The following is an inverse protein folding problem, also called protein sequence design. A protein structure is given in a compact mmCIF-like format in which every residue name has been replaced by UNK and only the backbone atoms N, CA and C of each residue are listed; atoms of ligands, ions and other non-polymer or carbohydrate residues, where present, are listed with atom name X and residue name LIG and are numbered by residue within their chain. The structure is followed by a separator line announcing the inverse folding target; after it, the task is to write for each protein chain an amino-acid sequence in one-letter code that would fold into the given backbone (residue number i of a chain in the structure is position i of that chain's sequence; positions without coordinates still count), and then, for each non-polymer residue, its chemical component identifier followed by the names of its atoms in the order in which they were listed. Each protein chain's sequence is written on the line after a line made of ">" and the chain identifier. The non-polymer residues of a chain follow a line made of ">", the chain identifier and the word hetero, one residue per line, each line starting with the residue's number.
data_IF_140511592666
#
_entry.id   IF_140511592666
#
_cell.length_a   1.000
_cell.length_b   1.000
_cell.length_c   1.000
_cell.angle_alpha   90.00
_cell.angle_beta   90.00
_cell.angle_gamma   90.00
#
_symmetry.space_group_name_H-M   'P 1'
#
loop_
_entity.id
_entity.type
_entity.pdbx_description
1 polymer ?
#
# COMPACT_ATOMS: atom_id res chain seq x y z
N UNK A 1 19.59 3.51 2.98
CA UNK A 1 18.28 3.59 2.04
C UNK A 1 18.24 2.25 1.58
N UNK A 2 17.39 1.27 1.78
CA UNK A 2 17.43 0.09 1.46
C UNK A 2 16.61 -0.28 -0.66
N UNK A 3 17.04 -0.26 -1.35
CA UNK A 3 17.18 -0.57 -2.81
C UNK A 3 15.65 -1.50 -3.17
N UNK A 4 14.99 -0.69 -3.34
CA UNK A 4 13.33 -1.80 -4.29
C UNK A 4 13.99 -2.78 -4.92
N UNK A 5 13.60 -4.08 -5.05
CA UNK A 5 13.49 -4.84 -6.26
C UNK A 5 12.39 -4.83 -7.03
N UNK A 6 12.97 -4.43 -8.18
CA UNK A 6 11.37 -3.98 -9.30
C UNK A 6 11.36 -4.96 -9.56
N UNK A 7 11.73 -6.16 -10.21
CA UNK A 7 11.75 -7.39 -11.06
C UNK A 7 10.79 -8.16 -9.79
N UNK A 8 11.18 -8.51 -8.39
CA UNK A 8 10.29 -8.69 -7.61
C UNK A 8 9.04 -8.25 -7.73
N UNK A 9 8.53 -6.97 -7.50
CA UNK A 9 7.56 -6.01 -7.29
C UNK A 9 6.69 -6.67 -8.49
N UNK A 10 6.92 -6.47 -9.66
CA UNK A 10 6.47 -6.44 -11.25
C UNK A 10 5.86 -7.89 -10.83
N UNK A 11 6.11 -8.81 -10.58
CA UNK A 11 6.11 -10.52 -10.43
C UNK A 11 4.77 -10.43 -10.42
N UNK A 12 4.00 -9.74 -9.33
CA UNK A 12 2.34 -9.57 -8.83
C UNK A 12 1.56 -8.50 -9.45
N UNK A 13 2.10 -7.62 -10.71
CA UNK A 13 1.80 -6.69 -10.61
C UNK A 13 0.30 -6.67 -11.12
N UNK A 14 -0.11 -7.49 -12.02
CA UNK A 14 -2.13 -7.29 -11.96
C UNK A 14 -2.59 -7.64 -10.53
N UNK A 15 -2.11 -8.40 -9.46
CA UNK A 15 -3.03 -8.23 -8.26
C UNK A 15 -2.68 -6.97 -7.73
N UNK A 16 -1.38 -6.48 -7.58
CA UNK A 16 -0.92 -5.21 -6.81
C UNK A 16 -1.55 -4.12 -7.58
N UNK A 17 -2.35 -3.65 -8.49
CA UNK A 17 -2.59 -3.04 -9.36
C UNK A 17 -4.12 -3.35 -8.79
N UNK A 18 -5.27 -4.09 -8.63
CA UNK A 18 -6.43 -4.66 -8.78
C UNK A 18 -7.32 -3.67 -7.88
N UNK A 19 -6.47 -3.40 -6.24
CA UNK A 19 -7.18 -2.74 -5.57
C UNK A 19 -7.41 -0.99 -5.88
N UNK A 20 -6.19 -0.76 -6.15
CA UNK A 20 -5.83 0.53 -6.98
C UNK A 20 -7.04 0.76 -7.83
N UNK A 21 -7.97 -0.30 -8.75
CA UNK A 21 -8.89 0.09 -10.09
C UNK A 21 -10.12 -0.11 -9.19
N UNK A 22 -10.36 -0.64 -8.34
CA UNK A 22 -11.17 -1.07 -7.23
C UNK A 22 -11.71 0.16 -6.18
N UNK A 23 -10.38 0.73 -5.74
CA UNK A 23 -10.20 2.10 -5.20
C UNK A 23 -10.83 3.15 -6.53
N UNK A 24 -10.10 3.33 -7.25
CA UNK A 24 -10.27 4.34 -8.34
C UNK A 24 -12.11 4.58 -8.98
N UNK A 25 -12.40 3.14 -9.27
CA UNK A 25 -14.02 2.96 -9.64
C UNK A 25 -15.07 3.33 -8.57
N UNK A 26 -14.63 3.75 -7.02
CA UNK A 26 -15.71 4.16 -6.10
C UNK A 26 -15.35 5.78 -5.78
N UNK A 27 -14.36 5.92 -6.84
CA UNK A 27 -14.29 7.56 -6.58
C UNK A 27 -15.33 8.94 -7.35
N UNK A 28 -16.23 9.21 -6.61
CA UNK A 28 -17.25 9.77 -7.49
C UNK A 28 -17.19 11.35 -8.33
N UNK A 29 -15.98 11.11 -8.46
CA UNK A 29 -15.49 12.60 -8.99
C UNK A 29 -15.82 12.40 -10.92
N UNK A 30 -16.43 12.72 -11.39
CA UNK A 30 -16.74 12.76 -12.38
C UNK A 30 -15.54 13.34 -13.18
N UNK A 31 -15.05 14.65 -13.49
CA UNK A 31 -14.72 14.99 -14.02
C UNK A 31 -13.54 16.14 -13.17
N UNK A 32 -11.73 16.03 -13.14
CA UNK A 32 -10.88 16.51 -12.49
C UNK A 32 -9.90 17.03 -13.13
N UNK A 33 -9.52 18.18 -12.67
CA UNK A 33 -8.75 19.18 -13.50
C UNK A 33 -7.17 18.57 -12.59
N UNK A 34 -7.11 18.28 -11.66
CA UNK A 34 -5.95 18.28 -10.33
C UNK A 34 -5.95 16.89 -9.74
N UNK A 35 -5.37 16.16 -10.13
CA UNK A 35 -5.31 14.53 -9.27
C UNK A 35 -4.00 14.31 -8.59
N UNK A 36 -3.51 13.83 -7.52
CA UNK A 36 -2.13 14.14 -7.21
C UNK A 36 -2.46 12.19 -6.43
N UNK A 37 -1.62 11.40 -7.05
CA UNK A 37 -1.01 9.87 -6.55
C UNK A 37 0.22 10.09 -5.39
N UNK A 38 -0.61 9.87 -4.21
CA UNK A 38 0.80 9.72 -2.68
C UNK A 38 0.96 8.48 -2.58
N UNK A 39 2.35 8.22 -2.77
CA UNK A 39 3.38 6.93 -2.67
C UNK A 39 2.83 6.21 -4.12
N UNK A 40 3.28 7.01 -4.67
CA UNK A 40 3.18 6.59 -6.65
C UNK A 40 3.52 5.05 -7.07
N UNK A 41 4.73 5.10 -6.24
CA UNK A 41 5.79 4.01 -6.55
C UNK A 41 6.50 3.99 -8.55
N UNK A 42 6.16 2.96 -8.76
CA UNK A 42 6.62 3.16 -10.52
C UNK A 42 5.45 3.69 -11.18
N UNK A 43 4.42 4.22 -10.43
CA UNK A 43 3.69 5.02 -11.38
C UNK A 43 2.27 3.98 -12.23
N UNK A 44 2.20 2.94 -11.43
CA UNK A 44 1.36 2.00 -11.80
C UNK A 44 -0.49 2.89 -11.33
N UNK A 45 -0.48 3.08 -10.26
CA UNK A 45 -2.05 3.79 -10.18
C UNK A 45 -2.11 5.25 -10.49
N UNK A 46 -1.03 5.91 -10.96
CA UNK A 46 -0.85 7.55 -11.80
C UNK A 46 -1.05 6.85 -12.93
N UNK A 47 -0.82 6.12 -13.71
CA UNK A 47 -1.35 5.45 -14.96
C UNK A 47 -2.57 5.27 -15.45
N UNK A 48 -3.53 4.93 -14.38
CA UNK A 48 -4.86 4.47 -13.99
C UNK A 48 -5.68 5.44 -14.01
N UNK A 49 -5.05 6.67 -13.02
CA UNK A 49 -5.94 8.11 -12.60
C UNK A 49 -5.55 8.75 -14.08
N UNK A 50 -5.03 8.71 -14.62
CA UNK A 50 -4.47 9.49 -16.10
C UNK A 50 -5.32 8.96 -17.46
N UNK A 51 -5.50 7.91 -17.10
CA UNK A 51 -6.83 7.11 -17.93
C UNK A 51 -8.21 7.01 -17.87
N UNK A 52 -8.37 7.28 -17.08
CA UNK A 52 -9.46 8.28 -16.05
C UNK A 52 -10.06 9.33 -16.30
N UNK A 53 -8.69 10.29 -16.36
CA UNK A 53 -9.09 11.70 -16.68
C UNK A 53 -8.08 12.02 -17.39
N UNK A 54 -8.20 12.09 -18.61
CA UNK A 54 -6.84 12.01 -19.54
C UNK A 54 -6.54 13.96 -19.82
N UNK A 55 -7.51 14.85 -19.21
CA UNK A 55 -7.48 15.84 -19.78
C UNK A 55 -6.73 16.92 -18.30
N UNK A 56 -6.70 16.15 -16.87
CA UNK A 56 -6.46 16.40 -15.65
C UNK A 56 -4.63 16.35 -15.66
N UNK A 57 -4.59 17.28 -15.17
CA UNK A 57 -2.63 17.16 -14.41
C UNK A 57 -2.86 16.79 -13.31
N UNK A 58 -1.76 15.01 -13.98
CA UNK A 58 -1.59 14.14 -13.35
C UNK A 58 -0.51 13.50 -12.26
N UNK A 59 -0.41 14.59 -11.23
CA UNK A 59 1.02 14.19 -10.09
C UNK A 59 1.18 12.90 -9.55
N UNK A 60 2.15 12.31 -10.06
CA UNK A 60 2.89 10.89 -8.93
C UNK A 60 3.51 11.65 -8.11
N UNK A 61 3.40 11.11 -6.61
CA UNK A 61 4.56 11.99 -6.29
C UNK A 61 5.05 10.52 -4.66
N UNK A 62 6.46 10.15 -4.57
CA UNK A 62 6.62 9.61 -3.66
C UNK A 62 8.37 10.00 -3.27
N UNK A 63 8.52 9.12 -1.86
CA UNK A 63 9.72 9.67 -1.42
C UNK A 63 11.24 9.13 -2.50
N UNK A 64 10.92 7.46 -2.97
CA UNK A 64 12.13 7.08 -3.49
C UNK A 64 12.65 7.57 -5.15
N UNK A 65 13.84 8.05 -5.20
CA UNK A 65 13.78 8.72 -5.77
C UNK A 65 14.50 7.60 -7.45
N UNK A 66 14.39 6.72 -6.92
CA UNK A 66 14.58 4.72 -7.74
C UNK A 66 13.48 4.52 -8.31
N UNK A 67 12.09 4.70 -7.37
CA UNK A 67 10.66 4.37 -7.97
C UNK A 67 10.55 5.40 -9.21
N UNK A 68 10.86 6.79 -8.83
CA UNK A 68 10.59 7.96 -10.01
C UNK A 68 11.09 7.99 -10.72
N UNK A 69 12.82 7.56 -10.87
CA UNK A 69 13.12 7.12 -12.20
C UNK A 69 12.58 5.98 -12.77
N UNK A 70 12.39 5.18 -12.52
CA UNK A 70 11.49 4.12 -13.34
C UNK A 70 9.54 4.40 -13.69
N UNK A 71 9.26 6.09 -12.87
CA UNK A 71 7.84 6.10 -13.36
C UNK A 71 8.12 6.69 -14.18
N UNK A 72 9.52 7.90 -14.53
CA UNK A 72 9.73 8.37 -15.73
C UNK A 72 10.09 7.94 -16.63
N UNK A 73 10.67 6.85 -16.71
CA UNK A 73 11.34 5.72 -18.31
C UNK A 73 9.75 5.17 -18.31
N UNK A 74 9.23 4.92 -17.73
CA UNK A 74 7.52 4.13 -18.30
C UNK A 74 6.51 5.24 -18.80
N UNK A 75 6.58 6.54 -18.02
CA UNK A 75 5.40 7.39 -18.32
C UNK A 75 5.90 8.79 -18.47
N UNK A 76 7.11 9.02 -19.45
CA UNK A 76 7.30 10.37 -19.63
C UNK A 76 6.31 11.53 -19.63
N UNK A 77 5.51 11.16 -19.93
CA UNK A 77 4.49 12.38 -20.64
C UNK A 77 3.37 12.55 -19.12
N UNK A 78 4.25 11.93 -17.69
CA UNK A 78 3.17 12.26 -15.93
C UNK A 78 4.11 13.50 -15.58
N UNK A 79 3.58 13.99 -14.36
CA UNK A 79 4.47 14.63 -13.83
C UNK A 79 4.57 14.05 -12.56
N UNK A 80 5.76 14.03 -12.44
CA UNK A 80 6.57 13.27 -10.93
C UNK A 80 7.59 14.26 -10.22
N UNK A 81 7.52 14.22 -9.00
CA UNK A 81 7.36 15.28 -7.80
C UNK A 81 8.37 13.91 -6.85
N UNK A 82 9.48 14.19 -6.65
CA UNK A 82 10.14 13.29 -5.14
C UNK A 82 9.88 14.45 -3.37
N UNK A 83 8.90 14.29 -2.53
CA UNK A 83 8.62 14.43 -1.73
C UNK A 83 8.31 13.27 -0.78
N UNK A 84 8.24 13.62 0.47
CA UNK A 84 7.64 12.65 1.93
C UNK A 84 6.03 12.68 1.39
N UNK A 85 5.11 11.90 2.29
CA UNK A 85 4.11 12.26 2.24
C UNK A 85 3.53 12.96 3.08
N UNK A 86 4.04 12.61 4.69
CA UNK A 86 4.31 13.49 6.07
C UNK A 86 4.19 15.52 5.71
N UNK A 87 5.24 15.44 4.74
CA UNK A 87 5.59 16.71 4.49
C UNK A 87 4.90 17.30 3.25
N UNK A 88 4.60 16.35 2.26
CA UNK A 88 3.31 17.04 1.16
C UNK A 88 2.30 17.65 1.49
N UNK A 89 2.59 18.95 0.50
CA UNK A 89 1.60 20.23 0.69
C UNK A 89 1.33 20.54 -0.73
N UNK A 90 0.37 20.25 -1.39
CA UNK A 90 -0.68 20.69 -2.70
C UNK A 90 -0.25 22.19 -2.93
N UNK A 91 0.37 22.65 -4.19
CA UNK A 91 0.39 23.89 -4.25
C UNK A 91 -1.23 24.71 -4.02
N UNK A 92 -1.75 23.84 -4.89
CA UNK A 92 -3.19 24.18 -5.01
C UNK A 92 -4.34 23.32 -4.53
N UNK A 93 -5.39 23.34 -4.17
CA UNK A 93 -6.63 22.51 -3.62
C UNK A 93 -6.60 21.39 -4.80
N UNK A 94 -6.67 20.11 -4.80
CA UNK A 94 -6.73 19.02 -5.30
C UNK A 94 -8.24 18.40 -5.74
N UNK A 95 -8.76 17.77 -7.22
CA UNK A 95 -9.92 17.18 -6.96
C UNK A 95 -9.85 15.86 -6.80
N UNK A 96 -8.56 14.93 -6.52
CA UNK A 96 -8.55 14.07 -5.82
C UNK A 96 -6.99 14.04 -5.76
N UNK A 97 -7.05 13.05 -4.25
CA UNK A 97 -6.12 13.15 -3.86
C UNK A 97 -5.98 11.69 -3.31
N UNK A 98 -5.05 10.60 -3.97
CA UNK A 98 -5.10 8.97 -4.34
C UNK A 98 -3.96 8.36 -3.40
N UNK A 99 -4.28 7.44 -3.03
CA UNK A 99 -3.33 6.93 -1.90
C UNK A 99 -3.18 5.63 -2.15
N UNK A 100 -2.58 4.63 -2.43
CA UNK A 100 -2.61 2.81 -2.70
C UNK A 100 -1.70 2.97 -1.93
N UNK A 101 -1.74 1.74 -1.07
CA UNK A 101 -0.75 0.96 -0.44
C UNK A 101 0.62 1.50 0.55
N UNK A 102 0.44 2.94 0.47
CA UNK A 102 1.42 3.90 1.48
C UNK A 102 1.47 4.56 2.58
N UNK A 103 -0.06 4.84 3.00
CA UNK A 103 -0.37 5.26 4.33
C UNK A 103 -0.21 5.05 5.61
N UNK A 104 -0.40 2.98 5.49
CA UNK A 104 -0.31 1.84 6.09
C UNK A 104 1.39 1.89 6.74
N UNK A 105 2.48 2.57 5.90
CA UNK A 105 3.74 3.15 6.49
C UNK A 105 3.89 4.39 7.57
N UNK A 106 3.30 5.35 7.27
CA UNK A 106 3.15 6.25 8.11
C UNK A 106 2.66 6.39 9.23
N UNK A 107 3.44 6.90 10.70
CA UNK A 107 2.73 7.07 11.91
C UNK A 107 1.56 8.14 11.86
N UNK A 108 0.92 8.27 12.52
CA UNK A 108 0.05 9.21 13.55
C UNK A 108 -1.06 9.49 12.08
N UNK A 109 -1.84 8.93 12.11
CA UNK A 109 -2.90 8.45 11.11
C UNK A 109 -3.70 9.72 11.73
N UNK A 110 -4.21 10.03 13.31
CA UNK A 110 -4.85 10.60 13.33
C UNK A 110 -4.50 12.40 13.19
N UNK A 111 -3.31 13.07 12.64
CA UNK A 111 -3.35 14.04 12.55
C UNK A 111 -3.06 13.68 10.57
N UNK A 112 -2.60 12.54 9.91
CA UNK A 112 -2.56 12.80 8.63
C UNK A 112 -3.96 12.98 7.82
N UNK A 113 -4.58 11.82 8.26
CA UNK A 113 -5.96 11.71 7.35
C UNK A 113 -6.85 13.25 8.02
N UNK A 114 -6.67 13.87 8.52
CA UNK A 114 -7.99 15.20 8.02
C UNK A 114 -7.19 16.51 7.59
N UNK A 115 -5.48 16.15 7.58
CA UNK A 115 -4.78 16.96 6.70
C UNK A 115 -4.89 16.97 5.55
N UNK A 116 -4.53 15.95 5.06
CA UNK A 116 -4.75 15.03 3.84
C UNK A 116 -6.34 15.87 2.92
N UNK A 117 -6.98 14.88 4.04
CA UNK A 117 -8.76 15.92 3.40
C UNK A 117 -8.55 17.18 3.02
N UNK A 118 -8.08 18.27 3.95
CA UNK A 118 -8.06 19.70 3.95
C UNK A 118 -7.27 20.07 2.73
N UNK A 119 -6.46 19.10 1.78
CA UNK A 119 -6.02 19.62 0.66
C UNK A 119 -6.90 19.59 -0.74
N UNK A 120 -8.28 18.17 -1.12
CA UNK A 120 -8.76 18.56 -1.39
C UNK A 120 -10.03 19.69 -1.44
N UNK A 121 -10.16 20.03 -2.49
CA UNK A 121 -11.19 21.09 -2.43
C UNK A 121 -12.49 20.67 -2.50
N UNK A 122 -13.49 21.67 -1.93
CA UNK A 122 -14.94 21.06 -2.01
C UNK A 122 -15.63 20.16 -2.86
N UNK A 123 -16.23 19.00 -2.97
CA UNK A 123 -17.00 18.04 -3.75
C UNK A 123 -15.83 17.44 -4.68
N UNK A 124 -14.56 17.51 -4.19
CA UNK A 124 -13.80 16.38 -4.19
C UNK A 124 -13.26 15.42 -3.53
N UNK A 125 -12.01 14.55 -3.79
CA UNK A 125 -12.32 13.58 -2.72
C UNK A 125 -11.09 12.88 -2.55
N UNK A 126 -10.84 12.60 -1.23
CA UNK A 126 -9.81 11.91 -0.79
C UNK A 126 -10.01 10.11 -0.68
N UNK A 127 -9.25 9.38 -1.59
CA UNK A 127 -9.24 8.08 -1.84
C UNK A 127 -7.98 7.41 -1.30
N UNK A 128 -8.35 6.44 -0.62
CA UNK A 128 -6.86 5.28 0.16
C UNK A 128 -7.49 4.07 0.15
N UNK A 129 -6.12 3.48 -0.21
CA UNK A 129 -6.73 2.54 0.24
C UNK A 129 -5.11 1.32 0.82
N UNK A 130 -5.57 0.35 1.76
CA UNK A 130 -4.47 0.32 2.83
C UNK A 130 -4.29 -1.63 2.60
N UNK A 131 -3.08 -2.37 2.92
CA UNK A 131 -2.93 -3.65 3.42
C UNK A 131 -3.48 -3.74 5.31
N UNK A 132 -4.23 -4.46 5.40
CA UNK A 132 -4.77 -5.19 6.77
C UNK A 132 -4.45 -5.98 7.37
N UNK A 133 -3.03 -6.51 6.45
CA UNK A 133 -2.55 -8.12 7.16
C UNK A 133 -2.07 -7.92 8.29
N UNK A 134 -2.08 -7.04 9.14
CA UNK A 134 -1.36 -7.58 10.58
C UNK A 134 -1.44 -8.47 11.29
N UNK A 135 -2.85 -8.83 11.37
CA UNK A 135 -3.09 -9.85 12.17
C UNK A 135 -3.43 -11.43 11.37
N UNK A 136 -2.84 -10.99 10.20
CA UNK A 136 -3.04 -12.04 8.79
C UNK A 136 -1.85 -13.19 9.67
N UNK A 137 -1.81 -14.96 8.87
CA UNK A 137 -0.83 -15.44 9.16
C UNK A 137 0.87 -15.63 9.46
N UNK A 138 0.39 -14.90 7.55
CA UNK A 138 1.62 -14.50 7.05
C UNK A 138 2.75 -13.39 8.42
N UNK A 139 2.33 -12.55 8.69
CA UNK A 139 2.73 -11.00 9.08
C UNK A 139 2.68 -11.53 10.88
N UNK A 140 1.85 -12.13 10.95
CA UNK A 140 2.07 -12.85 12.56
C UNK A 140 3.10 -13.68 12.69
N UNK A 141 3.61 -14.42 11.72
CA UNK A 141 4.63 -15.59 11.87
C UNK A 141 5.74 -14.47 11.23
N UNK A 142 5.69 -13.72 10.92
CA UNK A 142 7.25 -12.72 10.85
C UNK A 142 7.46 -12.39 12.24
N UNK A 143 6.74 -11.44 12.88
CA UNK A 143 6.90 -11.16 14.16
C UNK A 143 7.05 -12.35 15.39
N UNK A 144 6.33 -13.67 15.04
CA UNK A 144 6.71 -14.32 16.14
C UNK A 144 8.28 -15.25 16.51
N UNK A 145 8.45 -15.05 14.74
CA UNK A 145 9.90 -15.63 14.38
C UNK A 145 10.48 -14.79 14.85
N UNK A 146 10.59 -13.62 14.77
CA UNK A 146 11.82 -12.57 14.90
C UNK A 146 11.46 -12.60 16.62
N UNK A 147 10.58 -12.34 17.27
CA UNK A 147 10.42 -12.24 19.28
C UNK A 147 11.47 -13.91 19.38
N UNK A 148 11.62 -15.04 18.67
CA UNK A 148 12.08 -16.00 18.99
C UNK A 148 14.00 -15.99 18.54
N UNK A 149 14.02 -14.96 17.88
CA UNK A 149 15.52 -15.28 17.16
C UNK A 149 16.20 -13.94 17.98
N UNK A 150 15.52 -12.63 18.40
CA UNK A 150 16.36 -11.70 18.77
C UNK A 150 15.94 -10.61 19.61
N UNK A 151 14.18 -10.94 20.29
CA UNK A 151 13.43 -10.27 20.88
C UNK A 151 13.94 -8.47 20.92
N UNK A 152 14.21 -8.33 19.89
CA UNK A 152 14.14 -6.50 19.63
C UNK A 152 13.45 -6.15 18.54
N UNK A 153 12.70 -4.91 18.90
CA UNK A 153 12.01 -3.99 17.67
C UNK A 153 12.66 -4.09 16.37
N UNK A 154 11.70 -4.22 15.14
CA UNK A 154 12.11 -3.80 13.98
C UNK A 154 11.94 -2.58 13.40
N UNK A 155 12.79 -1.65 13.37
CA UNK A 155 12.39 -0.43 12.63
C UNK A 155 11.76 -0.73 11.20
N UNK A 156 10.97 0.02 11.31
CA UNK A 156 9.73 0.26 9.40
C UNK A 156 8.74 -1.35 9.44
N UNK A 157 8.70 -2.15 10.53
CA UNK A 157 7.71 -3.02 10.55
C UNK A 157 6.17 -2.33 10.70
N UNK A 158 5.37 -2.98 10.11
CA UNK A 158 3.98 -2.60 9.85
C UNK A 158 3.40 -2.60 11.25
N UNK A 159 3.00 -1.44 11.78
CA UNK A 159 2.02 -1.17 13.33
C UNK A 159 0.08 -1.95 12.72
N UNK A 160 -0.31 -2.43 13.41
CA UNK A 160 -1.82 -2.29 12.96
C UNK A 160 -2.58 -0.83 12.61
N UNK A 161 -3.21 -1.08 11.51
CA UNK A 161 -4.30 -0.06 11.35
C UNK A 161 -5.14 0.40 12.68
N UNK A 162 -5.33 1.62 12.32
CA UNK A 162 -6.38 2.02 13.55
C UNK A 162 -8.17 1.50 13.13
N UNK A 163 -8.86 1.32 13.88
CA UNK A 163 -10.08 0.90 13.67
C UNK A 163 -11.00 1.55 12.23
N UNK A 164 -12.08 1.03 12.24
CA UNK A 164 -13.04 1.32 11.06
C UNK A 164 -13.72 2.73 11.55
N UNK A 165 -13.87 2.87 12.64
CA UNK A 165 -14.90 3.93 13.32
C UNK A 165 -13.63 5.05 14.06
N UNK A 166 -12.25 4.94 14.15
CA UNK A 166 -11.41 5.36 14.22
C UNK A 166 -11.04 6.77 13.06
N UNK A 167 -11.15 5.93 11.71
CA UNK A 167 -10.67 6.95 10.65
C UNK A 167 -12.29 7.43 10.31
N UNK A 168 -13.38 6.54 10.37
CA UNK A 168 -14.83 7.95 10.27
C UNK A 168 -14.84 9.10 11.35
N UNK A 169 -14.18 8.77 12.25
CA UNK A 169 -14.67 9.57 13.09
C UNK A 169 -13.36 11.07 12.66
N UNK A 170 -12.33 10.67 12.35
CA UNK A 170 -11.10 11.58 11.89
C UNK A 170 -11.63 12.19 10.30
N UNK A 171 -12.40 11.67 9.86
CA UNK A 171 -12.82 12.32 8.32
C UNK A 171 -14.23 12.99 8.67
N UNK A 172 -15.33 12.39 9.11
CA UNK A 172 -16.62 12.84 9.13
C UNK A 172 -16.91 14.16 9.19
N UNK A 173 -16.05 14.93 9.86
CA UNK A 173 -16.46 16.39 10.51
C UNK A 173 -15.68 17.37 9.49
N UNK A 174 -15.14 16.79 8.83
CA UNK A 174 -14.46 17.66 7.75
C UNK A 174 -14.63 16.96 6.11
N UNK A 175 -15.74 15.77 6.36
CA UNK A 175 -15.93 15.22 5.08
C UNK A 175 -17.73 15.60 4.85
N UNK A 176 -17.92 15.56 3.81
CA UNK A 176 -19.81 15.27 3.38
C UNK A 176 -19.98 13.77 3.29
N UNK A 177 -19.65 13.36 2.77
CA UNK A 177 -19.82 11.85 2.95
C UNK A 177 -18.68 10.53 3.12
N UNK A 178 -18.61 9.89 4.11
CA UNK A 178 -17.88 8.97 4.04
C UNK A 178 -17.85 7.69 3.64
N UNK A 179 -17.44 7.23 2.93
CA UNK A 179 -17.54 5.56 2.47
C UNK A 179 -16.28 5.16 2.48
N UNK A 180 -16.59 3.67 3.58
CA UNK A 180 -15.69 2.86 3.98
C UNK A 180 -16.06 1.07 3.55
N UNK A 181 -14.86 0.35 2.90
CA UNK A 181 -15.61 -0.66 3.05
C UNK A 181 -14.07 -1.67 3.37
N UNK A 182 -14.27 -2.95 3.39
CA UNK A 182 -13.02 -4.05 3.30
C UNK A 182 -12.99 -4.91 2.32
N UNK A 183 -11.99 -5.47 1.41
CA UNK A 183 -12.07 -6.59 0.58
C UNK A 183 -11.06 -7.31 1.04
N UNK A 184 -11.15 -8.76 1.17
CA UNK A 184 -10.29 -9.91 1.53
C UNK A 184 -9.95 -10.53 0.11
N UNK A 185 -8.70 -10.34 -0.65
CA UNK A 185 -8.67 -11.08 -1.94
C UNK A 185 -8.13 -12.27 -1.52
N UNK A 186 -8.06 -13.43 -2.12
CA UNK A 186 -7.85 -14.45 -2.06
C UNK A 186 -6.90 -14.97 -3.21
N UNK A 187 -5.72 -14.49 -3.06
CA UNK A 187 -4.71 -15.13 -4.02
C UNK A 187 -4.21 -16.62 -3.96
N UNK A 188 -4.43 -16.96 -5.18
CA UNK A 188 -4.28 -18.78 -5.65
C UNK A 188 -2.79 -18.71 -5.59
N UNK A 189 -2.24 -19.02 -5.15
CA UNK A 189 -0.96 -19.24 -4.37
C UNK A 189 0.01 -20.48 -5.01
N UNK A 190 1.15 -20.90 -6.04
CA UNK A 190 1.39 -22.60 -6.10
C UNK A 190 1.56 -22.83 -5.26
N UNK A 191 2.36 -22.60 -4.57
CA UNK A 191 3.15 -23.35 -3.11
C UNK A 191 3.18 -21.92 -2.14
N UNK A 192 4.29 -22.65 -0.83
CA UNK A 192 4.36 -22.21 0.42
C UNK A 192 5.25 -20.93 -0.50
N UNK A 193 6.25 -21.06 -0.83
CA UNK A 193 7.51 -20.16 -1.36
C UNK A 193 7.04 -19.00 -2.02
N UNK A 194 5.81 -19.22 -3.15
CA UNK A 194 5.57 -17.94 -3.64
C UNK A 194 5.00 -17.47 -2.92
N UNK A 195 4.21 -17.61 -1.41
CA UNK A 195 3.97 -16.86 -0.54
C UNK A 195 4.98 -16.05 -0.28
N UNK A 196 5.87 -16.30 0.15
CA UNK A 196 7.21 -16.20 0.68
C UNK A 196 7.68 -14.28 0.02
N UNK A 197 7.27 -15.46 -1.25
CA UNK A 197 8.26 -14.16 -2.14
C UNK A 197 7.04 -12.70 -2.39
N UNK A 198 6.08 -13.56 -2.56
CA UNK A 198 5.08 -12.06 -2.35
C UNK A 198 5.12 -11.02 -1.04
N UNK A 199 5.28 -11.54 0.21
CA UNK A 199 5.97 -10.82 1.32
C UNK A 199 7.34 -10.30 1.30
N UNK A 200 8.60 -10.75 0.84
CA UNK A 200 9.50 -10.20 1.04
C UNK A 200 9.51 -8.68 -0.02
N UNK A 201 9.10 -8.96 -1.09
CA UNK A 201 8.20 -7.73 -1.84
C UNK A 201 8.30 -6.42 -1.17
N UNK A 202 7.39 -6.49 0.32
CA UNK A 202 6.90 -5.34 1.29
C UNK A 202 7.22 -5.97 2.77
N UNK A 203 6.23 -6.39 3.84
CA UNK A 203 6.52 -6.81 5.16
C UNK A 203 7.44 -7.35 5.13
N UNK A 204 8.35 -8.27 4.71
CA UNK A 204 8.90 -9.29 5.04
C UNK A 204 9.99 -8.76 5.49
N UNK A 205 10.37 -7.38 4.52
CA UNK A 205 11.73 -6.65 4.22
C UNK A 205 12.62 -6.44 5.86
N UNK A 206 11.86 -5.16 6.10
CA UNK A 206 12.26 -4.73 7.36
C UNK A 206 12.70 -6.00 8.36
N UNK A 207 12.05 -7.12 8.59
CA UNK A 207 12.85 -8.41 9.46
C UNK A 207 13.84 -8.87 8.59
N UNK A 208 14.12 -9.13 7.36
CA UNK A 208 15.90 -9.03 6.61
C UNK A 208 16.31 -8.74 6.95
N UNK A 209 16.45 -6.94 7.07
CA UNK A 209 17.05 -6.27 7.12
C UNK A 209 18.05 -5.94 8.63
N UNK A 210 17.01 -6.67 9.76
CA UNK A 210 17.08 -6.50 10.52
C UNK A 210 18.50 -7.68 11.18
N UNK A 211 18.64 -8.60 10.30
CA UNK A 211 19.30 -9.64 10.16
C UNK A 211 20.41 -9.79 9.65
N UNK A 212 21.29 -10.40 10.37
CA UNK A 212 22.82 -10.55 9.84
C UNK A 212 22.70 -11.47 8.37
N UNK A 213 23.89 -11.40 7.53
CA UNK A 213 23.24 -11.75 6.37
C UNK A 213 23.51 -13.67 6.52
N UNK A 214 24.13 -14.09 7.02
CA UNK A 214 24.45 -15.35 7.52
C UNK A 214 22.77 -16.00 8.13
N UNK A 215 22.46 -15.60 9.27
CA UNK A 215 20.76 -14.94 9.27
C UNK A 215 19.80 -15.85 8.72
N UNK A 216 19.51 -14.77 8.02
CA UNK A 216 18.86 -14.81 6.61
C UNK A 216 18.35 -15.87 5.73
N UNK A 217 19.01 -16.76 5.77
CA UNK A 217 18.55 -17.82 5.22
C UNK A 217 17.62 -19.00 5.38
N UNK A 218 18.29 -18.99 7.41
CA UNK A 218 17.90 -19.78 8.54
C UNK A 218 16.48 -19.47 8.71
N UNK A 219 16.37 -17.88 8.79
CA UNK A 219 15.03 -17.13 8.95
C UNK A 219 14.00 -17.69 8.09
N UNK A 220 14.65 -17.39 6.73
CA UNK A 220 13.54 -17.95 5.40
C UNK A 220 13.46 -19.11 5.43
N UNK A 221 13.60 -20.28 5.74
CA UNK A 221 13.78 -21.68 5.80
C UNK A 221 12.64 -21.52 6.90
N UNK A 222 12.35 -21.01 8.08
CA UNK A 222 11.92 -21.53 9.30
C UNK A 222 10.70 -20.52 8.87
N UNK A 223 10.59 -19.58 8.53
CA UNK A 223 9.39 -18.87 7.90
C UNK A 223 8.51 -19.58 6.99
N UNK A 224 9.35 -19.93 6.30
CA UNK A 224 8.99 -20.96 5.00
C UNK A 224 8.12 -21.99 5.55
N UNK A 225 8.30 -23.11 6.27
CA UNK A 225 7.96 -24.29 7.03
C UNK A 225 6.79 -23.67 7.85
N UNK A 226 7.30 -22.65 8.55
CA UNK A 226 5.68 -21.88 8.91
C UNK A 226 4.56 -21.42 8.39
N UNK A 227 5.23 -21.06 7.29
CA UNK A 227 3.81 -20.48 5.94
C UNK A 227 3.40 -21.73 5.53
N UNK A 228 3.82 -22.75 5.09
CA UNK A 228 3.60 -23.72 4.73
C UNK A 228 2.28 -24.52 5.52
N UNK A 229 2.85 -24.43 6.82
CA UNK A 229 2.05 -25.38 8.14
C UNK A 229 0.45 -24.09 8.02
N UNK A 230 1.01 -22.72 8.30
CA UNK A 230 0.03 -21.81 8.45
C UNK A 230 -1.26 -21.98 7.22
N UNK A 231 -0.43 -21.91 5.50
CA UNK A 231 -1.64 -22.04 4.21
C UNK A 231 -1.69 -23.97 4.28
N UNK A 232 -2.42 -24.66 4.02
CA UNK A 232 -2.43 -25.96 3.73
C UNK A 232 -2.76 -26.10 2.43
N UNK A 233 -2.07 -26.84 1.61
CA UNK A 233 -2.85 -27.17 0.18
C UNK A 233 -4.26 -27.43 0.17
N UNK A 234 -4.84 -27.40 -0.97
CA UNK A 234 -6.02 -27.33 -1.28
C UNK A 234 -5.83 -28.43 -2.47
N UNK A 235 -6.89 -28.86 -2.90
CA UNK A 235 -7.41 -30.29 -3.41
C UNK A 235 -6.45 -30.43 -4.64
N UNK A 236 -5.90 -29.02 -5.71
CA UNK A 236 -5.49 -28.86 -6.72
C UNK A 236 -3.91 -28.92 -6.28
N UNK A 237 -3.68 -29.17 -5.28
CA UNK A 237 -2.62 -28.44 -4.59
C UNK A 237 -1.54 -26.99 -3.98
N UNK A 238 -2.90 -25.90 -4.68
CA UNK A 238 -2.52 -24.75 -4.52
C UNK A 238 -2.93 -24.21 -3.10
N UNK A 239 -2.70 -22.75 -3.00
CA UNK A 239 -2.85 -22.53 -1.59
C UNK A 239 -3.58 -21.14 -1.79
N UNK A 240 -4.37 -20.87 -0.50
CA UNK A 240 -4.91 -19.82 -0.85
C UNK A 240 -4.49 -18.94 0.11
N UNK A 241 -3.99 -17.73 -0.21
CA UNK A 241 -3.56 -16.61 0.25
C UNK A 241 -4.27 -15.17 0.52
N UNK A 242 -5.13 -15.23 2.16
CA UNK A 242 -5.50 -14.30 1.97
C UNK A 242 -5.10 -12.67 2.51
N UNK A 243 -5.76 -11.92 1.72
CA UNK A 243 -4.61 -10.40 1.44
C UNK A 243 -6.16 -9.40 1.70
N UNK A 244 -6.66 -9.20 2.68
CA UNK A 244 -7.15 -7.72 3.87
C UNK A 244 -6.41 -6.59 3.42
N UNK A 245 -7.89 -5.75 2.93
CA UNK A 245 -7.89 -4.33 2.64
C UNK A 245 -8.64 -3.56 3.23
N UNK A 246 -8.06 -2.39 3.57
CA UNK A 246 -9.00 -1.26 4.09
C UNK A 246 -8.78 -0.14 3.03
N UNK A 247 -10.23 0.06 2.87
CA UNK A 247 -10.42 1.06 1.19
C UNK A 247 -11.29 2.35 2.23
N UNK A 248 -11.20 3.28 1.77
CA UNK A 248 -11.65 4.94 2.23
C UNK A 248 -11.77 5.87 1.65
N UNK A 249 -12.87 6.70 0.92
CA UNK A 249 -13.61 7.28 0.17
C UNK A 249 -13.96 8.42 0.73
N UNK A 250 -13.32 9.60 1.12
CA UNK A 250 -13.92 10.65 1.40
C UNK A 250 -14.04 11.69 0.65
N UNK A 251 -15.24 12.30 0.59
CA UNK A 251 -15.78 13.60 -0.32
C UNK A 251 -15.86 15.29 0.48
N UNK A 252 -15.43 15.79 0.85
CA UNK A 252 -14.93 17.17 0.98
C UNK A 252 -15.95 17.84 0.66
#
# INVERSE_FOLDING_TARGET
>A
MASWDDQQYLKFADERTRPARELLARVPVADAARVVDLGCGPGNSTALLHARWPSARVTGVDSSPEMLARARQDWPRLEWLQADVNDFRADAPVDVLFANAVLHWLPDHAALFPRLLQQVRPGGALAVQMPESFHEPSHRLMRDLQGRWRGRAVPGAHAPLASVATYYDLLAPHARHVDLWRTTYQHVMPDAAAIVDWVKGSGLRPYLDALDPGERPVFLEAYTQAIAAAYPPRADGKRLFAFPRLFIVAVR
#
